data_IF_180477337185
#
_entry.id   IF_180477337185
#
_cell.length_a   1.000
_cell.length_b   1.000
_cell.length_c   1.000
_cell.angle_alpha   90.00
_cell.angle_beta   90.00
_cell.angle_gamma   90.00
#
_symmetry.space_group_name_H-M   'P 1'
#
loop_
_entity.id
_entity.type
_entity.pdbx_description
1 polymer ?
#
# COMPACT_ATOMS: atom_id res chain seq x y z
N UNK A 1 4.32 2.61 16.48
CA UNK A 1 3.55 3.60 16.83
C UNK A 1 1.73 3.19 17.23
N UNK A 2 1.26 2.06 18.20
CA UNK A 2 0.16 1.63 17.50
C UNK A 2 -1.18 2.34 18.00
N UNK A 3 -2.87 1.84 18.04
CA UNK A 3 -3.76 3.12 18.20
C UNK A 3 -3.53 3.65 19.60
N UNK A 4 -2.91 3.14 20.67
CA UNK A 4 -3.24 2.79 22.07
C UNK A 4 -1.97 4.31 22.85
N UNK A 5 -1.34 4.81 21.51
CA UNK A 5 -0.45 6.12 21.84
C UNK A 5 -1.06 7.10 22.32
N UNK A 6 -2.29 7.91 22.16
CA UNK A 6 -3.36 8.91 21.74
C UNK A 6 -3.87 8.82 23.29
N UNK A 7 -3.67 8.13 24.36
CA UNK A 7 -4.51 7.90 25.74
C UNK A 7 -3.96 8.93 26.66
N UNK A 8 -2.72 8.94 26.28
CA UNK A 8 -2.07 9.73 27.67
C UNK A 8 -1.76 11.61 27.06
N UNK A 9 -2.23 11.62 26.35
CA UNK A 9 -1.92 12.96 25.35
C UNK A 9 -2.36 14.54 25.52
N UNK A 10 -2.47 15.63 25.47
CA UNK A 10 -3.36 16.75 25.28
C UNK A 10 -4.02 16.73 24.25
N UNK A 11 -5.16 16.97 24.15
CA UNK A 11 -6.14 16.76 22.79
C UNK A 11 -5.41 17.51 21.71
N UNK A 12 -4.73 18.97 21.55
CA UNK A 12 -4.15 19.95 20.68
C UNK A 12 -3.22 18.73 20.34
N UNK A 13 -2.66 18.27 20.80
CA UNK A 13 -1.38 16.85 20.53
C UNK A 13 -1.98 15.41 19.80
N UNK A 14 -2.83 14.91 20.17
CA UNK A 14 -3.48 14.33 19.44
C UNK A 14 -3.95 14.61 18.27
N UNK A 15 -4.85 15.82 17.95
CA UNK A 15 -5.28 15.85 16.69
C UNK A 15 -4.48 16.46 15.67
N UNK A 16 -2.62 16.76 15.96
CA UNK A 16 -1.80 16.58 14.75
C UNK A 16 -1.54 15.26 14.78
N UNK A 17 -1.40 14.23 15.42
CA UNK A 17 -1.03 13.31 15.62
C UNK A 17 -1.96 12.31 14.97
N UNK A 18 -2.98 12.60 14.62
CA UNK A 18 -3.93 11.81 13.77
C UNK A 18 -4.45 12.28 12.49
N UNK A 19 -4.19 13.54 12.12
CA UNK A 19 -3.80 14.36 11.18
C UNK A 19 -2.21 13.89 10.10
N UNK A 20 -1.49 14.14 11.18
CA UNK A 20 0.01 13.59 10.52
C UNK A 20 -0.34 11.75 9.68
N UNK A 21 -1.15 10.83 10.61
CA UNK A 21 -1.43 9.76 10.50
C UNK A 21 -2.19 9.46 9.16
N UNK A 22 -3.23 10.52 8.88
CA UNK A 22 -4.18 10.47 7.95
C UNK A 22 -3.26 10.75 6.73
N UNK A 23 -2.68 12.06 6.64
CA UNK A 23 -1.90 12.22 5.29
C UNK A 23 -0.60 11.62 5.37
N UNK A 24 -0.11 10.60 6.13
CA UNK A 24 0.90 9.36 5.82
C UNK A 24 0.24 8.33 4.73
N UNK A 25 -0.96 8.34 5.81
CA UNK A 25 -2.08 6.91 4.87
C UNK A 25 -2.39 7.49 3.68
N UNK A 26 -2.73 8.74 3.47
CA UNK A 26 -3.65 9.73 2.41
C UNK A 26 -1.87 9.00 1.12
N UNK A 27 -0.82 9.24 1.64
CA UNK A 27 0.20 9.35 0.97
C UNK A 27 0.61 7.72 0.60
N UNK A 28 0.62 7.00 0.89
CA UNK A 28 0.69 5.12 0.88
C UNK A 28 -0.22 4.62 0.08
N UNK A 29 -1.70 5.32 0.21
CA UNK A 29 -2.67 4.66 -0.65
C UNK A 29 -3.14 5.12 -1.94
N UNK A 30 -2.69 6.76 -2.04
CA UNK A 30 -2.97 7.09 -3.25
C UNK A 30 -2.14 7.05 -4.21
N UNK A 31 -2.69 6.99 -5.33
CA UNK A 31 -1.53 6.73 -6.48
C UNK A 31 -0.53 7.84 -7.04
N UNK A 32 -1.44 9.08 -7.03
CA UNK A 32 -0.92 10.46 -7.39
C UNK A 32 0.32 10.69 -6.01
N UNK A 33 -0.08 10.17 -5.17
CA UNK A 33 0.76 11.03 -3.90
C UNK A 33 2.01 9.71 -3.67
N UNK A 34 1.95 8.42 -4.43
CA UNK A 34 2.98 7.64 -4.18
C UNK A 34 4.29 8.08 -5.03
N UNK A 35 5.59 7.99 -4.48
CA UNK A 35 6.91 7.93 -4.91
C UNK A 35 7.05 7.10 -6.41
N UNK A 36 7.24 7.76 -7.33
CA UNK A 36 7.41 6.97 -8.36
C UNK A 36 8.14 6.29 -8.51
N UNK A 37 7.91 4.78 -8.69
CA UNK A 37 8.99 3.51 -8.75
C UNK A 37 10.42 3.28 -9.70
N UNK A 38 10.80 4.47 -10.39
CA UNK A 38 11.98 4.59 -11.11
C UNK A 38 12.68 6.17 -10.59
N UNK A 39 12.09 6.84 -10.13
CA UNK A 39 12.73 8.07 -9.21
C UNK A 39 12.15 8.42 -8.10
N UNK A 40 12.03 8.13 -6.58
CA UNK A 40 11.95 7.43 -5.47
C UNK A 40 11.71 9.56 -4.74
N UNK A 41 12.40 10.41 -5.83
CA UNK A 41 12.51 11.83 -5.19
C UNK A 41 11.06 12.69 -5.72
N UNK A 42 10.45 12.35 -6.50
CA UNK A 42 8.89 12.70 -6.87
C UNK A 42 8.11 12.26 -7.02
N UNK A 43 6.80 12.30 -6.89
CA UNK A 43 5.53 12.05 -7.14
C UNK A 43 4.90 11.68 -8.16
N UNK A 44 4.08 10.46 -8.43
CA UNK A 44 3.64 10.05 -9.36
C UNK A 44 2.93 11.40 -10.12
N UNK A 45 2.29 12.37 -9.20
CA UNK A 45 1.93 13.55 -9.74
C UNK A 45 2.77 14.54 -10.12
N UNK A 46 3.60 14.46 -9.46
CA UNK A 46 4.64 15.20 -10.09
C UNK A 46 5.46 14.96 -11.70
N UNK A 47 5.51 13.45 -12.20
CA UNK A 47 5.88 12.84 -13.07
C UNK A 47 4.55 13.39 -14.46
N UNK A 48 3.45 13.28 -13.65
CA UNK A 48 2.08 13.86 -14.91
C UNK A 48 2.50 14.90 -15.09
N UNK A 49 2.83 15.82 -14.13
CA UNK A 49 3.28 17.55 -14.62
C UNK A 49 3.80 17.98 -15.74
N UNK A 50 5.29 17.00 -15.01
CA UNK A 50 6.24 17.17 -15.87
C UNK A 50 6.02 16.60 -17.23
N UNK A 51 5.41 15.95 -17.28
CA UNK A 51 5.11 15.03 -18.84
C UNK A 51 4.01 16.09 -19.41
N UNK A 52 3.26 16.41 -18.95
CA UNK A 52 2.45 17.74 -19.57
C UNK A 52 3.56 18.50 -20.16
N UNK A 53 3.94 19.24 -18.96
CA UNK A 53 4.82 20.40 -19.42
C UNK A 53 6.06 19.95 -20.56
N UNK A 54 6.27 18.65 -20.52
CA UNK A 54 7.06 18.35 -21.93
C UNK A 54 6.24 18.14 -23.28
N UNK A 55 4.96 17.99 -23.19
CA UNK A 55 4.58 17.29 -24.64
C UNK A 55 3.28 18.27 -25.00
N UNK A 56 3.03 19.11 -24.25
CA UNK A 56 2.26 20.59 -24.27
C UNK A 56 0.06 19.79 -23.90
N UNK A 57 0.22 18.63 -23.89
CA UNK A 57 -0.49 17.81 -23.90
C UNK A 57 -1.25 17.61 -22.32
N UNK A 58 -2.71 17.76 -22.29
CA UNK A 58 -3.32 17.66 -20.76
C UNK A 58 -3.08 16.20 -20.86
N UNK A 59 -2.66 15.46 -19.52
CA UNK A 59 -2.64 13.97 -18.99
C UNK A 59 -3.57 13.87 -17.82
N UNK A 60 -4.09 12.92 -17.71
CA UNK A 60 -5.21 12.74 -16.41
C UNK A 60 -5.20 11.09 -16.30
N UNK A 61 -5.02 10.90 -14.81
CA UNK A 61 -5.06 9.77 -14.50
C UNK A 61 -6.72 9.50 -14.34
N UNK A 62 -7.51 8.80 -14.86
CA UNK A 62 -8.95 8.57 -14.37
C UNK A 62 -9.09 7.23 -13.63
N UNK A 63 -8.67 6.24 -13.97
CA UNK A 63 -9.14 5.05 -13.21
C UNK A 63 -7.80 4.14 -13.51
N UNK A 64 -7.53 3.33 -12.58
CA UNK A 64 -6.87 2.23 -12.98
C UNK A 64 -7.22 0.46 -12.12
N UNK A 65 -6.84 0.05 -12.15
CA UNK A 65 -7.18 -1.56 -11.49
C UNK A 65 -5.93 -2.21 -11.43
N UNK A 66 -5.32 -2.89 -10.34
CA UNK A 66 -4.32 -3.84 -9.99
C UNK A 66 -5.06 -5.13 -9.99
N UNK A 67 -4.31 -5.79 -10.59
CA UNK A 67 -5.10 -7.59 -10.43
C UNK A 67 -3.68 -8.30 -9.95
N UNK A 68 -4.09 -9.06 -8.86
CA UNK A 68 -3.03 -9.68 -8.23
C UNK A 68 -3.14 -11.41 -8.72
N UNK A 69 -2.47 -12.13 -9.07
CA UNK A 69 -2.95 -13.43 -9.10
C UNK A 69 -3.11 -14.33 -7.80
N UNK A 70 -4.32 -14.76 -7.26
CA UNK A 70 -4.27 -15.46 -5.76
C UNK A 70 -4.46 -14.50 -4.59
N UNK A 71 -5.26 -13.10 -5.21
CA UNK A 71 -5.43 -12.20 -4.32
C UNK A 71 -6.75 -12.37 -3.73
N UNK A 72 -7.39 -12.14 -2.40
CA UNK A 72 -8.15 -12.70 -2.02
C UNK A 72 -8.46 -14.76 -1.56
N UNK A 73 -7.64 -15.06 -2.31
CA UNK A 73 -7.82 -16.51 -2.09
C UNK A 73 -6.85 -17.06 -0.79
N UNK A 74 -7.17 -17.55 0.01
CA UNK A 74 -6.51 -18.20 1.73
C UNK A 74 -5.81 -18.98 1.10
N UNK A 75 -4.58 -19.22 1.33
CA UNK A 75 -3.45 -20.24 0.86
C UNK A 75 -3.22 -21.22 2.11
N UNK A 76 -3.81 -21.90 0.88
CA UNK A 76 -3.95 -23.41 2.07
C UNK A 76 -1.65 -23.94 1.96
N UNK A 77 -1.80 -23.70 3.66
CA UNK A 77 -0.67 -24.13 3.71
C UNK A 77 -0.45 -25.64 4.22
N UNK A 78 0.44 -26.60 3.41
CA UNK A 78 0.33 -27.91 3.42
C UNK A 78 1.47 -28.24 3.69
N UNK A 79 2.21 -29.27 4.95
CA UNK A 79 3.02 -29.63 5.44
C UNK A 79 3.35 -30.62 5.12
N UNK A 80 4.36 -30.56 3.67
CA UNK A 80 4.82 -31.93 3.67
C UNK A 80 5.37 -33.18 4.33
N UNK A 81 5.73 -32.91 5.09
CA UNK A 81 6.24 -33.73 6.19
C UNK A 81 4.71 -34.56 6.98
N UNK A 82 3.74 -34.09 6.95
CA UNK A 82 2.52 -34.64 7.81
C UNK A 82 1.97 -35.17 6.20
N UNK A 83 1.44 -35.06 5.46
CA UNK A 83 1.00 -35.47 4.03
C UNK A 83 2.00 -36.79 3.61
N UNK A 84 3.43 -36.86 3.66
CA UNK A 84 4.40 -38.42 3.90
C UNK A 84 3.98 -38.84 4.68
N UNK A 85 4.25 -38.50 5.82
CA UNK A 85 3.41 -39.96 7.03
C UNK A 85 1.68 -40.15 6.73
N UNK A 86 0.98 -39.50 6.36
CA UNK A 86 0.08 -39.65 6.31
C UNK A 86 -0.07 -41.19 4.95
N UNK A 87 0.47 -40.97 3.94
CA UNK A 87 0.61 -41.82 2.59
C UNK A 87 1.63 -43.13 3.34
N UNK A 88 2.05 -42.99 4.23
CA UNK A 88 3.14 -44.26 4.59
C UNK A 88 2.35 -45.20 5.63
N UNK A 89 1.32 -44.56 6.76
CA UNK A 89 1.07 -45.28 7.78
C UNK A 89 -0.34 -46.13 7.53
N UNK A 90 -1.00 -46.03 5.98
CA UNK A 90 -1.68 -47.33 5.99
C UNK A 90 -1.66 -48.88 5.33
N UNK A 91 -0.62 -49.44 5.79
CA UNK A 91 -0.47 -50.93 5.33
C UNK A 91 -0.42 -51.63 7.31
#
# INVERSE_FOLDING_TARGET
>A
MGRDDLGNKPDNVKEKIVQGRIEKRLKELSLMDQPYIRDQNISVEELVKQTVGQIGENIQVRRFVRFVLGEGIEKKESNFAEEVAAQMGGN
#
